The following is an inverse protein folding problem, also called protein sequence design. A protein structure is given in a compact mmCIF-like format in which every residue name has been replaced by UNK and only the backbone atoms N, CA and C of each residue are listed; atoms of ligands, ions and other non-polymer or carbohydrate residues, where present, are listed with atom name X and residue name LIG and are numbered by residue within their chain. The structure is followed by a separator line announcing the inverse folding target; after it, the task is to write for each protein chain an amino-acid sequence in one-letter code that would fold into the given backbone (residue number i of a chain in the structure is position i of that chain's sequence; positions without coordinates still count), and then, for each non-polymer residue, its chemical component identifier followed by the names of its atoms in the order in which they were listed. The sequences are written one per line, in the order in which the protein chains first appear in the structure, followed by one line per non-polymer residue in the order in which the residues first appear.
data_IF_053980804019
#
_entry.id   IF_053980804019
#
_cell.length_a   1.000
_cell.length_b   1.000
_cell.length_c   1.000
_cell.angle_alpha   90.00
_cell.angle_beta   90.00
_cell.angle_gamma   90.00
#
_symmetry.space_group_name_H-M   'P 1'
#
loop_
_entity.id
_entity.type
_entity.pdbx_description
1 polymer ?
#
# COMPACT_ATOMS: atom_id res chain seq x y z
N UNK A 1 -10.32 -23.77 -0.70
CA UNK A 1 -9.68 -23.51 -1.84
C UNK A 1 -9.55 -22.46 -1.83
N UNK A 2 -7.69 -21.97 -2.39
CA UNK A 2 -7.03 -20.78 -2.83
C UNK A 2 -8.23 -19.75 -3.98
N UNK A 3 -8.44 -18.58 -4.24
CA UNK A 3 -9.32 -18.10 -4.71
C UNK A 3 -8.54 -16.51 -5.06
N UNK A 4 -8.12 -16.63 -6.07
CA UNK A 4 -7.41 -15.56 -7.29
C UNK A 4 -8.50 -14.15 -6.48
N UNK A 5 -7.91 -12.83 -5.76
CA UNK A 5 -8.29 -12.04 -5.57
C UNK A 5 -8.23 -11.03 -6.78
N UNK A 6 -7.30 -10.77 -7.70
CA UNK A 6 -7.15 -10.46 -8.46
C UNK A 6 -5.82 -10.09 -9.08
N UNK A 7 -5.74 -9.86 -10.84
CA UNK A 7 -5.11 -9.82 -11.20
C UNK A 7 -4.17 -8.81 -12.21
N UNK A 8 -3.26 -8.46 -12.79
CA UNK A 8 -2.93 -7.22 -13.29
C UNK A 8 -2.11 -7.84 -14.72
N UNK A 9 -2.43 -7.17 -15.59
CA UNK A 9 -1.69 -7.59 -17.36
C UNK A 9 -1.09 -6.07 -17.53
N UNK A 10 0.41 -6.15 -17.54
CA UNK A 10 1.04 -5.10 -17.59
C UNK A 10 2.24 -5.49 -18.40
N UNK A 11 3.06 -4.27 -19.28
CA UNK A 11 4.18 -4.40 -20.65
C UNK A 11 5.24 -3.84 -19.80
N UNK A 12 6.66 -4.40 -20.01
CA UNK A 12 7.67 -3.82 -19.00
C UNK A 12 8.60 -4.11 -20.06
N UNK A 13 9.55 -3.13 -20.52
CA UNK A 13 11.16 -3.44 -20.68
C UNK A 13 12.06 -4.12 -20.00
N UNK A 14 12.22 -5.28 -19.94
CA UNK A 14 13.41 -6.00 -19.58
C UNK A 14 14.96 -5.09 -19.85
N UNK A 15 15.57 -5.46 -18.78
CA UNK A 15 17.04 -5.40 -19.01
C UNK A 15 17.88 -5.99 -18.51
N UNK A 16 18.60 -6.47 -19.07
CA UNK A 16 19.98 -7.71 -18.82
C UNK A 16 19.18 -8.72 -18.28
N UNK A 17 17.58 -8.80 -18.79
CA UNK A 17 17.18 -10.21 -18.76
C UNK A 17 16.74 -10.36 -17.64
N UNK A 18 16.48 -9.47 -16.63
CA UNK A 18 16.04 -9.18 -15.17
C UNK A 18 14.85 -8.52 -14.78
N UNK A 19 13.87 -8.65 -13.89
CA UNK A 19 12.85 -7.84 -13.55
C UNK A 19 13.00 -7.93 -11.81
N UNK A 20 13.17 -7.26 -11.09
CA UNK A 20 12.74 -6.85 -9.70
C UNK A 20 11.55 -6.67 -9.30
N UNK A 21 10.96 -6.84 -8.20
CA UNK A 21 10.08 -6.53 -7.10
C UNK A 21 10.40 -5.58 -6.02
N UNK A 22 9.65 -4.41 -6.39
CA UNK A 22 9.57 -3.08 -5.13
C UNK A 22 8.36 -3.14 -4.19
N UNK A 23 8.42 -2.87 -3.64
CA UNK A 23 7.53 -2.69 -2.19
C UNK A 23 7.21 -3.56 -1.21
N UNK A 24 8.72 -4.10 -1.42
CA UNK A 24 9.31 -5.20 0.13
C UNK A 24 10.21 -4.49 0.79
N UNK A 25 10.50 -5.05 2.00
CA UNK A 25 11.97 -4.73 2.73
C UNK A 25 13.06 -5.27 1.83
N UNK A 26 13.34 -5.82 1.29
CA UNK A 26 13.81 -6.67 0.19
C UNK A 26 13.43 -6.19 -1.14
N UNK A 27 14.43 -6.72 -2.56
CA UNK A 27 14.23 -6.10 -3.67
C UNK A 27 14.16 -7.10 -3.90
N UNK A 28 14.17 -8.28 -4.56
CA UNK A 28 14.59 -9.20 -5.30
C UNK A 28 14.21 -9.73 -6.87
N UNK A 29 15.13 -9.65 -7.54
CA UNK A 29 15.69 -9.84 -8.91
C UNK A 29 15.10 -11.40 -9.46
N UNK A 30 14.61 -11.09 -10.38
CA UNK A 30 14.27 -12.35 -11.61
C UNK A 30 15.21 -12.18 -12.27
N UNK A 31 15.56 -13.67 -13.17
CA UNK A 31 15.93 -14.05 -13.94
C UNK A 31 15.92 -15.12 -15.14
N UNK A 32 15.64 -14.97 -16.25
CA UNK A 32 15.42 -15.71 -17.12
C UNK A 32 16.91 -16.70 -17.47
N UNK A 33 17.32 -17.20 -16.82
CA UNK A 33 18.97 -17.87 -17.21
C UNK A 33 18.80 -18.93 -18.56
N UNK A 34 17.65 -19.40 -18.97
CA UNK A 34 17.66 -20.38 -20.41
C UNK A 34 17.37 -19.04 -21.46
N UNK A 35 17.20 -17.96 -20.95
CA UNK A 35 16.85 -16.70 -22.54
C UNK A 35 18.25 -15.77 -22.26
N UNK A 36 18.83 -15.94 -23.74
CA UNK A 36 19.77 -15.24 -24.08
C UNK A 36 19.28 -14.17 -24.67
N UNK A 37 18.01 -13.51 -24.78
CA UNK A 37 17.33 -12.18 -24.57
C UNK A 37 17.84 -11.56 -23.55
N UNK A 38 18.75 -10.37 -23.45
CA UNK A 38 19.39 -9.79 -22.88
C UNK A 38 18.08 -8.30 -22.36
N UNK A 39 17.33 -8.09 -23.33
CA UNK A 39 16.88 -6.63 -24.03
C UNK A 39 15.73 -7.08 -24.52
N UNK A 40 14.20 -6.75 -23.81
CA UNK A 40 13.14 -7.00 -24.43
C UNK A 40 12.07 -6.59 -23.76
N UNK A 41 10.69 -6.58 -24.74
CA UNK A 41 9.45 -6.44 -24.06
C UNK A 41 8.82 -7.20 -23.58
N UNK A 42 8.79 -7.33 -22.19
CA UNK A 42 7.54 -8.36 -21.68
C UNK A 42 6.28 -8.11 -21.23
N UNK A 43 5.57 -9.04 -21.44
CA UNK A 43 4.06 -9.18 -20.99
C UNK A 43 3.96 -9.68 -19.65
N UNK A 44 3.74 -8.92 -18.80
CA UNK A 44 3.44 -9.04 -17.23
C UNK A 44 2.24 -9.47 -17.26
N UNK A 45 1.79 -10.60 -16.22
CA UNK A 45 0.63 -11.33 -15.60
C UNK A 45 0.99 -11.37 -13.64
N UNK A 46 0.62 -10.58 -13.16
CA UNK A 46 0.69 -10.68 -11.75
C UNK A 46 -0.66 -11.37 -11.17
N UNK A 47 -0.57 -12.40 -10.52
CA UNK A 47 -1.96 -12.53 -9.50
C UNK A 47 -2.01 -12.28 -7.92
N UNK A 48 -2.57 -11.69 -7.43
CA UNK A 48 -2.72 -11.85 -5.87
C UNK A 48 -4.04 -12.68 -5.48
N UNK A 49 -3.59 -14.03 -4.78
CA UNK A 49 -4.38 -14.94 -4.49
C UNK A 49 -4.52 -14.69 -2.32
N UNK A 50 -5.69 -15.10 -2.31
CA UNK A 50 -5.96 -15.33 -0.35
C UNK A 50 -5.59 -16.37 0.20
N UNK A 51 -4.70 -17.82 -0.47
CA UNK A 51 -4.21 -18.52 -0.19
C UNK A 51 -2.96 -19.39 -1.28
N UNK A 52 -2.01 -19.93 -1.09
CA UNK A 52 -1.27 -20.50 -1.93
C UNK A 52 -1.77 -21.09 -3.51
N UNK A 53 -1.64 -20.43 -4.61
CA UNK A 53 -2.62 -20.79 -6.02
C UNK A 53 -1.75 -22.48 -6.50
N UNK A 54 -2.83 -22.53 -7.21
CA UNK A 54 -2.42 -23.82 -7.13
C UNK A 54 -1.57 -23.97 -8.63
N UNK A 55 -1.25 -25.13 -9.16
CA UNK A 55 -0.23 -25.06 -10.01
C UNK A 55 -0.78 -24.30 -11.26
N UNK A 56 0.36 -23.35 -12.04
CA UNK A 56 -0.36 -22.77 -13.29
C UNK A 56 -0.11 -23.54 -14.30
N UNK A 57 0.40 -25.03 -14.81
CA UNK A 57 0.27 -25.94 -15.57
C UNK A 57 1.19 -26.01 -16.64
N UNK A 58 1.27 -26.81 -16.89
CA UNK A 58 2.23 -27.04 -18.13
C UNK A 58 3.17 -26.19 -19.51
N UNK A 59 2.26 -24.92 -19.19
CA UNK A 59 2.28 -24.07 -20.47
C UNK A 59 3.74 -22.73 -19.49
N UNK A 60 3.72 -23.02 -18.43
CA UNK A 60 4.46 -21.99 -17.72
C UNK A 60 5.85 -23.09 -16.87
N UNK A 61 6.85 -22.44 -17.30
CA UNK A 61 8.58 -22.70 -16.71
C UNK A 61 8.63 -22.33 -15.57
N UNK A 62 8.83 -22.95 -14.06
CA UNK A 62 9.44 -21.99 -12.61
C UNK A 62 10.73 -21.58 -13.21
N UNK A 63 10.84 -20.40 -12.35
CA UNK A 63 11.93 -19.56 -12.73
C UNK A 63 12.66 -19.69 -11.20
N UNK A 64 11.69 -19.16 -10.19
CA UNK A 64 11.77 -18.99 -8.88
C UNK A 64 10.78 -19.04 -7.69
N UNK A 65 11.15 -19.52 -6.75
CA UNK A 65 10.11 -19.34 -5.57
C UNK A 65 10.67 -18.38 -3.91
N UNK A 66 10.10 -17.81 -3.71
CA UNK A 66 10.85 -17.22 -2.55
C UNK A 66 9.63 -16.49 -1.48
N UNK A 67 10.09 -16.50 -0.14
CA UNK A 67 9.31 -15.66 1.03
C UNK A 67 9.33 -14.28 0.80
N UNK A 68 8.96 -12.85 0.14
CA UNK A 68 8.39 -11.94 -0.14
C UNK A 68 7.76 -10.84 1.23
N UNK A 69 8.30 -10.23 1.47
CA UNK A 69 7.90 -8.70 2.91
C UNK A 69 7.03 -7.43 2.46
N UNK A 70 6.03 -7.50 2.08
CA UNK A 70 5.60 -6.56 1.26
C UNK A 70 5.40 -5.18 2.59
N UNK A 71 6.14 -3.79 2.43
CA UNK A 71 6.06 -2.96 3.33
C UNK A 71 4.77 -2.13 3.65
N UNK A 72 3.65 -2.30 2.37
CA UNK A 72 2.50 -1.42 2.40
C UNK A 72 1.41 -2.44 2.10
N UNK A 73 1.92 -3.40 1.44
CA UNK A 73 0.94 -4.19 0.30
C UNK A 73 0.64 -4.30 -1.13
N UNK A 74 1.36 -2.95 -1.54
CA UNK A 74 1.94 -2.08 -2.63
C UNK A 74 3.02 -2.70 -3.13
N UNK A 75 2.83 -3.40 -4.81
CA UNK A 75 4.29 -3.64 -5.09
C UNK A 75 4.49 -2.69 -6.39
N UNK A 76 5.12 -2.86 -7.10
CA UNK A 76 5.66 -2.48 -8.59
C UNK A 76 6.90 -3.34 -8.87
N UNK A 77 6.37 -4.09 -10.15
CA UNK A 77 7.52 -4.78 -11.22
C UNK A 77 7.91 -3.98 -12.20
N UNK A 78 9.25 -3.75 -11.85
CA UNK A 78 10.49 -3.35 -12.55
C UNK A 78 11.83 -3.13 -13.10
N UNK A 79 12.49 -2.23 -13.22
CA UNK A 79 13.97 -2.41 -13.24
C UNK A 79 14.61 -1.18 -12.56
N UNK A 80 15.62 -0.87 -12.29
CA UNK A 80 16.18 0.40 -11.53
C UNK A 80 15.34 1.20 -11.75
N UNK A 81 15.29 1.46 -13.09
CA UNK A 81 15.21 3.12 -13.79
C UNK A 81 13.64 3.15 -14.03
N UNK A 82 13.04 2.06 -14.20
CA UNK A 82 11.27 1.83 -15.10
C UNK A 82 10.59 0.88 -13.91
N UNK A 83 9.54 1.88 -13.25
CA UNK A 83 8.75 0.62 -12.71
C UNK A 83 7.53 0.63 -13.12
N UNK A 84 6.69 -0.76 -13.73
CA UNK A 84 5.32 -0.52 -13.71
C UNK A 84 4.33 -0.41 -13.21
N UNK A 85 2.82 -0.42 -13.30
CA UNK A 85 2.29 0.25 -12.66
C UNK A 85 1.59 -0.58 -10.84
N UNK A 86 1.48 0.30 -10.11
CA UNK A 86 1.46 -0.17 -8.71
C UNK A 86 0.13 -1.84 -8.35
N UNK A 87 0.73 -2.31 -7.98
CA UNK A 87 -0.12 -3.63 -7.61
C UNK A 87 -0.48 -3.84 -6.43
N UNK A 88 -1.19 -4.26 -6.01
CA UNK A 88 -1.73 -4.62 -4.40
C UNK A 88 -2.17 -5.56 -4.02
N UNK A 89 -1.21 -6.25 -3.35
CA UNK A 89 -0.68 -7.65 -3.75
C UNK A 89 -1.90 -8.15 -2.00
N UNK A 90 -1.88 -7.09 -1.37
CA UNK A 90 -2.87 -7.71 0.33
C UNK A 90 -2.21 -7.09 1.26
N UNK A 91 -2.73 -7.14 2.39
CA UNK A 91 -2.26 -6.34 3.95
C UNK A 91 -0.41 -5.44 3.68
N UNK A 92 -0.60 -4.94 4.03
CA UNK A 92 1.54 -4.10 4.56
C UNK A 92 1.73 -5.15 5.53
N UNK A 93 2.97 -5.47 5.97
CA UNK A 93 4.19 -5.74 6.54
C UNK A 93 3.26 -7.40 7.28
N UNK A 94 3.18 -8.18 5.71
CA UNK A 94 2.70 -9.72 5.83
C UNK A 94 4.12 -10.40 4.86
N UNK A 95 4.56 -11.57 5.41
CA UNK A 95 4.83 -12.41 4.63
C UNK A 95 4.45 -12.98 3.49
N UNK A 96 4.52 -13.04 2.22
CA UNK A 96 4.05 -13.38 1.10
C UNK A 96 4.80 -14.21 0.36
N UNK A 97 4.25 -15.54 0.03
CA UNK A 97 4.50 -16.47 -1.07
C UNK A 97 4.83 -15.66 -2.34
N UNK A 98 6.03 -16.14 -3.11
CA UNK A 98 5.94 -15.73 -4.32
C UNK A 98 6.72 -16.46 -5.33
N UNK A 99 5.92 -16.51 -6.36
CA UNK A 99 6.24 -17.55 -7.16
C UNK A 99 6.13 -16.81 -8.66
N UNK A 100 7.59 -16.88 -9.69
CA UNK A 100 7.94 -16.46 -10.92
C UNK A 100 7.64 -17.73 -11.61
N UNK A 101 7.28 -17.67 -13.22
CA UNK A 101 7.03 -18.57 -14.24
C UNK A 101 7.67 -17.72 -15.63
N UNK A 102 8.25 -18.53 -16.08
CA UNK A 102 8.22 -17.77 -17.60
C UNK A 102 7.49 -19.11 -18.61
N UNK A 103 6.54 -18.42 -19.69
CA UNK A 103 6.07 -19.07 -21.19
C UNK A 103 6.77 -20.00 -21.69
N UNK A 104 6.79 -21.53 -21.87
CA UNK A 104 7.40 -22.28 -22.44
C UNK A 104 7.53 -22.25 -24.41
N UNK A 105 6.60 -21.72 -24.29
CA UNK A 105 6.43 -21.34 -26.04
C UNK A 105 7.10 -20.00 -26.94
N UNK A 106 7.01 -18.98 -25.82
CA UNK A 106 7.65 -17.56 -26.19
C UNK A 106 8.13 -16.50 -24.85
N UNK A 107 9.36 -16.45 -25.61
CA UNK A 107 10.36 -15.61 -24.87
C UNK A 107 10.05 -14.22 -24.30
N UNK A 108 8.89 -14.26 -23.85
CA UNK A 108 8.39 -12.95 -23.29
C UNK A 108 7.55 -12.80 -22.43
N UNK A 109 6.45 -13.67 -21.46
CA UNK A 109 5.21 -13.58 -20.62
C UNK A 109 5.68 -14.15 -19.50
N UNK A 110 5.67 -13.36 -18.57
CA UNK A 110 5.89 -14.08 -16.86
C UNK A 110 4.67 -13.79 -16.27
N UNK A 111 5.03 -14.33 -15.93
CA UNK A 111 3.90 -14.68 -14.63
C UNK A 111 4.69 -15.00 -12.89
N UNK A 112 3.36 -14.23 -12.38
CA UNK A 112 3.68 -13.59 -10.91
C UNK A 112 2.63 -13.66 -9.89
N UNK A 113 2.73 -14.70 -8.99
CA UNK A 113 1.76 -15.02 -8.35
C UNK A 113 2.02 -14.67 -6.83
N UNK A 114 1.16 -14.13 -6.21
CA UNK A 114 1.45 -13.25 -4.79
C UNK A 114 0.72 -14.52 -3.30
N UNK A 115 0.95 -15.04 -2.45
CA UNK A 115 0.01 -15.38 -1.80
C UNK A 115 0.06 -14.90 -0.12
N UNK A 116 -0.19 -14.27 0.91
CA UNK A 116 0.39 -14.55 1.80
C UNK A 116 0.16 -15.56 3.02
N UNK A 117 0.99 -15.27 3.95
CA UNK A 117 1.56 -16.80 4.61
C UNK A 117 1.45 -16.45 6.26
N UNK A 118 1.80 -15.05 6.80
CA UNK A 118 1.60 -14.46 7.72
C UNK A 118 1.58 -12.90 7.82
N UNK A 119 0.72 -12.69 8.94
CA UNK A 119 1.46 -11.45 9.26
C UNK A 119 2.90 -11.24 10.35
N UNK A 120 3.88 -10.55 9.80
CA UNK A 120 5.56 -10.35 10.27
C UNK A 120 5.20 -9.14 10.85
N UNK A 121 4.48 -8.19 11.27
CA UNK A 121 4.38 -7.06 12.06
C UNK A 121 5.15 -7.14 13.37
N UNK A 122 6.15 -6.21 13.69
CA UNK A 122 6.85 -6.22 14.63
C UNK A 122 7.48 -4.54 14.26
N UNK A 123 6.86 -3.63 15.84
CA UNK A 123 7.24 -2.33 15.81
C UNK A 123 8.71 -2.15 16.60
N UNK A 124 9.24 -3.15 16.89
CA UNK A 124 10.88 -2.71 17.03
C UNK A 124 11.36 -3.17 15.64
N UNK A 125 10.92 -4.04 14.60
CA UNK A 125 11.66 -3.91 13.25
C UNK A 125 11.47 -2.74 12.25
N UNK A 126 10.37 -2.96 12.49
CA UNK A 126 9.27 -2.08 11.25
C UNK A 126 8.97 -0.69 11.35
N UNK A 127 9.23 -0.61 12.66
CA UNK A 127 8.74 0.78 13.31
C UNK A 127 9.43 1.90 14.13
N UNK A 128 11.07 1.04 14.30
CA UNK A 128 11.81 1.72 14.85
C UNK A 128 12.00 3.28 14.76
N UNK A 129 11.76 4.34 15.64
CA UNK A 129 12.28 5.68 15.43
C UNK A 129 13.72 6.34 14.70
N UNK A 130 14.01 6.75 13.39
CA UNK A 130 15.30 6.68 13.29
C UNK A 130 16.25 7.43 14.30
N UNK A 131 16.96 7.19 14.47
CA UNK A 131 18.25 7.81 15.65
C UNK A 131 18.54 9.21 15.31
N UNK A 132 18.14 9.77 15.93
CA UNK A 132 18.52 11.11 16.00
C UNK A 132 20.30 11.65 15.51
N UNK A 133 20.72 11.96 14.92
CA UNK A 133 21.59 12.86 14.82
C UNK A 133 21.86 13.67 16.16
N UNK A 134 22.69 13.03 17.14
CA UNK A 134 22.77 13.65 18.41
C UNK A 134 22.51 13.32 19.62
N UNK A 135 23.14 14.14 20.52
CA UNK A 135 23.46 13.17 22.02
C UNK A 135 22.16 12.49 22.55
N UNK A 136 21.01 12.46 22.24
CA UNK A 136 20.28 12.24 22.90
C UNK A 136 19.97 10.17 23.19
N UNK A 137 19.97 9.98 24.17
CA UNK A 137 19.85 8.57 24.44
C UNK A 137 19.22 7.79 23.49
N UNK A 138 19.20 6.28 22.86
CA UNK A 138 18.38 6.04 22.16
C UNK A 138 17.04 5.55 23.06
N UNK A 139 15.98 5.90 22.38
CA UNK A 139 14.90 5.62 22.98
C UNK A 139 14.32 3.71 23.36
N UNK A 140 14.51 3.41 24.32
CA UNK A 140 14.24 2.12 25.22
C UNK A 140 12.78 1.57 24.61
N UNK A 141 12.26 0.16 23.92
CA UNK A 141 11.55 -0.01 23.33
C UNK A 141 10.80 -0.36 24.57
N UNK A 142 9.61 -0.57 25.11
CA UNK A 142 8.39 -0.85 25.88
C UNK A 142 8.08 -2.59 25.73
N UNK A 143 8.00 -3.07 26.33
CA UNK A 143 6.76 -4.53 26.16
C UNK A 143 5.79 -4.37 25.58
N UNK A 144 5.47 -4.49 24.57
CA UNK A 144 3.57 -3.87 24.41
C UNK A 144 3.37 -5.38 23.21
N UNK A 145 2.02 -6.00 23.56
CA UNK A 145 1.69 -6.93 22.44
C UNK A 145 1.15 -6.54 21.44
N UNK A 146 1.78 -7.50 20.27
CA UNK A 146 1.90 -7.28 19.40
C UNK A 146 1.00 -7.41 18.67
N UNK A 147 -0.44 -6.87 17.76
CA UNK A 147 -1.39 -7.12 17.09
C UNK A 147 -1.03 -8.38 16.07
N UNK A 148 -1.64 -9.45 16.08
CA UNK A 148 -1.78 -10.44 15.32
C UNK A 148 -2.92 -10.38 13.98
N UNK A 149 -2.62 -10.33 13.31
CA UNK A 149 -3.89 -10.38 12.24
C UNK A 149 -4.39 -11.42 10.99
N UNK A 150 -5.54 -11.89 10.31
CA UNK A 150 -5.17 -12.51 9.36
C UNK A 150 -5.63 -11.77 8.23
N UNK A 151 -4.66 -12.41 7.00
CA UNK A 151 -4.94 -11.50 6.21
C UNK A 151 -6.14 -11.00 5.20
N UNK A 152 -7.41 -12.01 5.60
CA UNK A 152 -8.82 -11.74 5.36
C UNK A 152 -9.70 -10.50 6.24
N UNK A 153 -8.79 -10.48 7.38
CA UNK A 153 -9.27 -8.99 7.85
C UNK A 153 -8.88 -7.80 7.29
N UNK A 154 -8.49 -7.91 6.16
CA UNK A 154 -7.91 -6.55 5.75
C UNK A 154 -8.59 -6.09 4.58
N UNK A 155 -8.93 -4.60 4.56
CA UNK A 155 -9.89 -4.21 3.34
C UNK A 155 -8.89 -4.48 2.13
N UNK A 156 -7.84 -4.73 1.46
CA UNK A 156 -6.79 -5.15 0.77
C UNK A 156 -7.22 -6.65 0.64
N UNK A 157 -7.92 -7.53 1.32
CA UNK A 157 -8.26 -9.11 0.81
C UNK A 157 -9.75 -9.06 0.68
N UNK A 158 -11.06 -7.79 0.97
CA UNK A 158 -12.23 -7.84 0.85
C UNK A 158 -12.19 -7.83 -0.87
N UNK A 159 -13.58 -8.47 -0.85
CA UNK A 159 -14.23 -7.89 -2.44
C UNK A 159 -14.77 -6.81 -2.13
N UNK A 160 -15.07 -5.77 -3.23
CA UNK A 160 -15.50 -4.78 -3.33
C UNK A 160 -17.12 -4.94 -3.53
N UNK A 161 -17.73 -4.64 -2.27
CA UNK A 161 -18.90 -4.63 -2.05
C UNK A 161 -19.81 -4.13 -3.22
N UNK A 162 -19.82 -3.17 -4.04
CA UNK A 162 -20.65 -2.77 -4.76
C UNK A 162 -19.93 -3.67 -6.62
N UNK A 163 -19.01 -3.99 -6.46
CA UNK A 163 -18.94 -5.40 -7.30
C UNK A 163 -18.98 -6.57 -6.99
N UNK A 164 -20.11 -7.30 -6.48
CA UNK A 164 -20.10 -8.83 -5.68
C UNK A 164 -19.36 -9.76 -7.21
N UNK A 165 -19.72 -9.32 -8.51
CA UNK A 165 -20.05 -10.46 -9.35
C UNK A 165 -18.85 -10.13 -10.39
N UNK A 166 -18.46 -11.36 -10.57
CA UNK A 166 -16.87 -12.12 -11.00
C UNK A 166 -16.26 -12.28 -10.87
N UNK A 167 -15.67 -13.49 -10.83
CA UNK A 167 -14.06 -13.67 -10.68
C UNK A 167 -13.16 -13.41 -9.81
N UNK A 168 -12.14 -13.24 -10.36
CA UNK A 168 -10.90 -12.57 -10.04
C UNK A 168 -11.16 -11.42 -10.83
N UNK A 169 -10.68 -9.81 -9.56
CA UNK A 169 -10.83 -8.87 -10.30
C UNK A 169 -9.66 -8.34 -11.34
N UNK A 170 -10.04 -7.89 -12.98
CA UNK A 170 -9.23 -7.06 -13.70
C UNK A 170 -8.54 -6.08 -12.60
N UNK A 171 -7.29 -6.18 -12.70
CA UNK A 171 -6.80 -4.35 -12.23
C UNK A 171 -6.54 -4.12 -13.75
N UNK A 172 -7.33 -3.76 -14.42
CA UNK A 172 -7.45 -2.66 -15.60
C UNK A 172 -6.96 -1.24 -15.03
N UNK A 173 -5.92 -0.27 -15.42
CA UNK A 173 -6.16 1.18 -15.42
C UNK A 173 -7.25 2.11 -16.13
N UNK A 174 -7.40 2.63 -16.02
CA UNK A 174 -8.11 3.50 -16.88
C UNK A 174 -7.50 3.73 -18.45
N UNK A 175 -7.76 3.89 -19.38
CA UNK A 175 -7.11 4.74 -20.50
C UNK A 175 -6.05 5.85 -20.50
N UNK A 176 -4.82 5.92 -20.19
CA UNK A 176 -4.28 7.04 -19.61
C UNK A 176 -4.63 7.73 -21.14
N UNK A 177 -5.24 8.88 -21.22
CA UNK A 177 -5.53 9.72 -22.30
C UNK A 177 -4.60 10.28 -22.54
N UNK A 178 -4.22 9.90 -23.89
CA UNK A 178 -3.16 10.67 -25.12
C UNK A 178 -3.76 11.85 -25.08
N UNK A 179 -3.08 12.75 -24.73
CA UNK A 179 -2.96 14.42 -24.96
C UNK A 179 -4.80 15.21 -25.08
N UNK A 180 -4.70 15.78 -24.01
CA UNK A 180 -6.38 16.29 -23.72
C UNK A 180 -7.05 15.99 -22.59
N UNK A 181 -7.06 16.61 -21.59
CA UNK A 181 -7.87 16.29 -20.04
C UNK A 181 -8.95 16.80 -20.73
N UNK A 182 -10.16 16.15 -21.29
CA UNK A 182 -11.36 16.12 -21.70
C UNK A 182 -11.92 17.07 -20.57
N UNK A 183 -12.35 18.17 -20.88
CA UNK A 183 -13.44 19.06 -20.19
C UNK A 183 -14.18 18.42 -19.40
N UNK A 184 -14.94 18.00 -20.00
CA UNK A 184 -16.19 17.17 -19.60
C UNK A 184 -16.01 16.53 -18.63
N UNK A 185 -14.70 15.31 -18.82
CA UNK A 185 -15.10 14.66 -17.53
C UNK A 185 -14.63 15.52 -16.00
N UNK A 186 -13.47 16.25 -16.18
CA UNK A 186 -13.60 17.14 -14.99
C UNK A 186 -14.59 17.89 -14.72
N UNK A 187 -15.68 18.28 -15.26
CA UNK A 187 -17.35 18.90 -15.20
C UNK A 187 -18.05 18.14 -14.04
N UNK A 188 -17.99 16.84 -14.70
CA UNK A 188 -18.71 15.66 -13.53
C UNK A 188 -18.12 14.58 -12.57
N UNK A 189 -16.83 15.03 -12.23
CA UNK A 189 -16.45 14.51 -11.21
C UNK A 189 -16.31 12.68 -11.49
N UNK A 190 -16.22 12.84 -12.30
CA UNK A 190 -15.73 11.13 -12.86
C UNK A 190 -13.72 11.13 -12.67
N UNK A 191 -13.83 11.86 -11.38
CA UNK A 191 -12.22 11.06 -10.62
C UNK A 191 -12.43 9.62 -11.04
N UNK A 192 -11.50 9.28 -12.07
CA UNK A 192 -11.18 7.84 -12.45
C UNK A 192 -10.28 7.58 -11.21
N UNK A 193 -11.12 6.78 -10.14
CA UNK A 193 -10.40 6.35 -9.10
C UNK A 193 -9.68 5.26 -9.28
N UNK A 194 -8.25 5.58 -8.75
CA UNK A 194 -7.16 4.35 -8.72
C UNK A 194 -7.47 3.37 -8.41
N UNK A 195 -7.32 1.67 -9.30
CA UNK A 195 -7.27 0.64 -8.55
C UNK A 195 -7.18 0.23 -7.57
N UNK A 196 -6.27 0.90 -6.83
CA UNK A 196 -5.34 0.51 -6.17
C UNK A 196 -5.91 1.24 -4.42
N UNK A 197 -6.57 2.37 -4.56
CA UNK A 197 -7.31 3.15 -4.00
C UNK A 197 -8.57 2.77 -3.50
N UNK A 198 -9.42 2.21 -4.60
CA UNK A 198 -10.85 1.39 -4.51
C UNK A 198 -10.30 -0.09 -3.38
N UNK A 199 -9.68 -0.62 -4.11
CA UNK A 199 -8.98 -1.99 -3.10
C UNK A 199 -8.67 -1.64 -2.01
N UNK A 200 -8.11 -0.79 -1.53
CA UNK A 200 -7.98 -0.17 -0.12
C UNK A 200 -8.96 0.08 0.57
N UNK A 201 -9.98 0.31 -0.09
CA UNK A 201 -11.59 1.07 0.53
C UNK A 201 -12.48 0.48 0.14
N UNK A 202 -12.68 -1.23 0.07
CA UNK A 202 -13.97 -1.92 -0.39
C UNK A 202 -14.93 -1.32 0.05
N UNK A 203 -15.43 -0.86 1.20
CA UNK A 203 -16.27 -0.19 1.75
C UNK A 203 -17.08 0.69 1.42
N UNK A 204 -16.21 1.88 0.79
CA UNK A 204 -16.87 2.83 0.68
C UNK A 204 -16.64 4.32 1.56
N UNK A 205 -16.03 3.80 2.54
CA UNK A 205 -15.54 4.94 4.07
C UNK A 205 -14.83 5.89 3.00
N UNK A 206 -15.41 7.52 4.22
CA UNK A 206 -15.34 8.39 3.81
C UNK A 206 -14.19 8.70 3.69
N UNK A 207 -12.98 9.31 2.39
CA UNK A 207 -12.34 9.92 2.29
C UNK A 207 -12.02 11.09 2.97
N UNK A 208 -10.99 11.76 2.71
CA UNK A 208 -11.11 13.15 2.89
C UNK A 208 -9.25 13.46 2.53
N UNK A 209 -8.90 14.54 2.27
CA UNK A 209 -7.62 15.11 1.76
C UNK A 209 -6.82 15.47 3.09
N UNK A 210 -5.39 15.18 3.41
CA UNK A 210 -4.66 15.95 4.40
C UNK A 210 -3.26 16.34 3.14
N UNK A 211 -2.69 17.65 3.52
CA UNK A 211 -1.47 18.14 2.62
C UNK A 211 -0.63 17.46 3.02
N UNK A 212 0.06 16.95 2.02
CA UNK A 212 1.25 16.17 2.16
C UNK A 212 2.66 17.06 2.91
N UNK A 213 2.61 18.47 2.81
CA UNK A 213 3.66 19.35 3.46
C UNK A 213 2.46 20.52 4.40
N UNK A 214 2.25 19.82 5.71
CA UNK A 214 2.13 21.34 6.29
C UNK A 214 3.01 22.53 6.01
N UNK A 215 2.16 23.66 6.10
CA UNK A 215 3.11 25.01 5.43
C UNK A 215 4.17 25.44 7.05
N UNK A 216 4.36 24.40 8.01
CA UNK A 216 5.37 24.60 8.84
C UNK A 216 5.84 23.33 9.00
N UNK A 217 7.18 23.15 8.80
CA UNK A 217 8.11 22.29 9.66
C UNK A 217 7.73 21.09 10.31
N UNK A 218 8.28 19.63 10.17
CA UNK A 218 8.55 18.77 10.40
C UNK A 218 8.19 17.49 11.72
N UNK A 219 7.22 17.29 11.33
CA UNK A 219 6.72 16.28 12.33
C UNK A 219 6.55 14.46 11.87
N UNK A 220 6.89 14.21 10.50
CA UNK A 220 6.88 12.49 9.88
C UNK A 220 7.98 13.08 8.72
N UNK A 221 8.75 12.80 8.74
CA UNK A 221 9.90 12.52 7.73
C UNK A 221 10.04 11.01 7.29
N UNK A 222 8.89 10.56 7.31
CA UNK A 222 8.49 9.35 5.94
C UNK A 222 7.99 9.67 5.24
N UNK A 223 8.17 9.14 4.55
CA UNK A 223 7.37 9.30 2.76
C UNK A 223 6.23 8.51 3.16
N UNK A 224 4.98 9.18 3.01
CA UNK A 224 3.54 8.53 3.10
C UNK A 224 3.76 7.40 1.66
N UNK A 225 3.56 6.21 2.05
CA UNK A 225 3.22 5.37 0.73
C UNK A 225 1.83 4.76 0.85
N UNK A 226 1.20 4.85 -0.23
CA UNK A 226 0.01 4.05 -0.63
C UNK A 226 0.16 2.67 -0.04
N UNK A 227 -1.13 2.66 0.69
CA UNK A 227 -1.47 1.29 1.35
C UNK A 227 -0.82 1.17 2.56
N UNK A 228 0.12 2.30 2.87
CA UNK A 228 0.62 2.54 4.42
C UNK A 228 -0.65 3.08 5.58
N UNK A 229 -0.37 2.73 6.53
CA UNK A 229 -1.17 3.25 8.16
C UNK A 229 -0.58 4.13 8.87
N UNK A 230 -0.82 5.33 9.19
CA UNK A 230 0.06 6.35 9.68
C UNK A 230 -0.62 6.97 10.51
N UNK A 231 0.06 8.01 11.49
CA UNK A 231 -0.77 8.76 12.41
C UNK A 231 -0.52 10.48 11.52
N UNK A 232 -1.49 11.33 10.67
CA UNK A 232 -1.22 12.41 10.26
C UNK A 232 -2.10 13.71 11.25
N UNK A 233 -1.65 14.68 10.86
CA UNK A 233 -2.14 16.08 11.57
C UNK A 233 -2.96 16.77 10.97
N UNK A 234 -3.88 17.64 11.45
CA UNK A 234 -4.93 18.42 10.33
C UNK A 234 -4.96 19.63 11.39
N UNK A 235 -5.10 21.15 11.11
CA UNK A 235 -5.23 21.97 11.33
C UNK A 235 -6.97 21.91 11.38
N UNK A 236 -7.85 22.19 11.95
CA UNK A 236 -9.43 22.24 11.71
C UNK A 236 -10.04 23.16 12.47
N UNK A 237 -11.50 23.42 12.25
CA UNK A 237 -12.41 24.31 13.05
C UNK A 237 -12.71 23.49 14.14
N UNK A 238 -12.60 24.56 15.36
CA UNK A 238 -13.29 24.01 16.80
C UNK A 238 -14.58 24.00 16.46
N UNK A 239 -15.26 23.08 16.82
CA UNK A 239 -17.03 22.92 16.69
C UNK A 239 -17.32 22.99 18.00
N UNK A 240 -18.86 22.88 18.24
CA UNK A 240 -18.89 23.04 19.83
C UNK A 240 -19.11 21.58 20.58
N UNK A 241 -19.32 20.46 19.67
CA UNK A 241 -19.47 19.17 19.99
C UNK A 241 -17.85 18.77 20.47
N UNK A 242 -16.67 19.36 19.16
CA UNK A 242 -15.30 18.73 19.73
C UNK A 242 -15.25 17.75 18.36
N UNK A 243 -16.67 17.72 17.56
CA UNK A 243 -16.01 16.60 16.31
C UNK A 243 -15.74 17.42 15.04
N UNK A 244 -14.98 17.18 13.81
CA UNK A 244 -14.64 17.68 12.97
C UNK A 244 -15.85 17.43 12.28
N UNK A 245 -15.62 18.49 11.58
CA UNK A 245 -17.25 19.54 11.07
C UNK A 245 -17.18 18.44 9.63
N UNK A 246 -16.15 17.95 9.16
CA UNK A 246 -16.43 16.85 7.88
C UNK A 246 -16.78 15.46 8.40
N UNK A 247 -16.92 14.76 9.58
CA UNK A 247 -16.93 13.76 10.13
C UNK A 247 -16.02 12.86 10.11
N UNK A 248 -14.70 13.48 10.05
CA UNK A 248 -13.51 12.47 9.56
C UNK A 248 -12.25 12.42 9.99
N UNK A 249 -10.71 11.75 10.72
CA UNK A 249 -9.91 11.90 11.25
C UNK A 249 -10.46 11.28 12.49
N UNK A 250 -10.88 10.62 12.72
CA UNK A 250 -12.13 9.76 14.28
C UNK A 250 -11.38 9.03 14.54
N UNK A 251 -10.38 7.86 13.87
CA UNK A 251 -9.59 6.94 14.69
C UNK A 251 -8.55 7.18 15.04
N UNK A 252 -8.14 6.88 16.61
CA UNK A 252 -6.98 7.12 17.47
C UNK A 252 -6.32 8.59 17.45
N UNK A 253 -7.91 9.69 17.53
CA UNK A 253 -7.97 11.05 17.33
C UNK A 253 -7.19 11.53 18.77
N UNK A 254 -6.54 12.52 18.75
CA UNK A 254 -5.71 13.32 19.64
C UNK A 254 -5.68 14.48 19.74
N UNK A 255 -6.20 15.63 20.46
CA UNK A 255 -6.38 17.22 20.11
C UNK A 255 -4.91 17.73 21.12
N UNK A 256 -4.30 18.25 19.95
CA UNK A 256 -2.95 18.51 20.78
C UNK A 256 -2.92 20.24 20.98
N UNK A 257 -3.60 20.69 20.24
CA UNK A 257 -3.55 22.17 20.33
C UNK A 257 -4.76 22.81 20.27
N UNK A 258 -5.44 23.75 20.98
CA UNK A 258 -6.37 25.03 20.76
C UNK A 258 -5.77 26.15 20.42
N UNK A 259 -6.24 27.01 19.43
CA UNK A 259 -6.36 28.23 18.91
C UNK A 259 -7.51 28.70 19.15
N UNK A 260 -7.90 29.35 20.85
CA UNK A 260 -8.96 29.76 20.69
C UNK A 260 -8.90 31.24 20.03
N UNK A 261 -7.98 32.08 19.37
CA UNK A 261 -8.14 33.43 18.70
C UNK A 261 -8.29 32.65 16.90
N UNK A 262 -7.77 32.16 17.06
CA UNK A 262 -7.87 31.79 15.33
C UNK A 262 -9.39 30.61 14.84
N UNK A 263 -9.96 30.44 16.41
CA UNK A 263 -10.93 29.11 16.51
C UNK A 263 -10.74 27.88 16.24
N UNK A 264 -9.52 27.33 16.13
CA UNK A 264 -9.16 25.87 15.15
C UNK A 264 -8.52 25.21 16.41
N UNK A 265 -8.55 24.11 16.02
CA UNK A 265 -7.40 23.52 16.95
C UNK A 265 -6.27 22.25 15.68
N UNK A 266 -5.69 22.00 16.43
CA UNK A 266 -5.11 20.91 15.76
C UNK A 266 -5.04 19.62 16.22
N UNK A 267 -5.33 18.45 15.41
CA UNK A 267 -5.86 17.32 15.92
C UNK A 267 -4.85 16.25 14.87
N UNK A 268 -4.95 14.89 16.05
CA UNK A 268 -3.92 13.96 14.72
C UNK A 268 -5.01 12.51 14.82
N UNK A 269 -5.21 11.78 13.75
CA UNK A 269 -6.01 11.01 13.66
C UNK A 269 -5.04 9.87 13.11
N UNK A 270 -5.42 8.39 13.03
CA UNK A 270 -4.97 7.58 12.29
C UNK A 270 -5.18 6.93 11.29
N UNK A 271 -4.88 7.54 10.28
CA UNK A 271 -5.28 7.01 8.52
C UNK A 271 -4.83 6.17 7.76
N UNK A 272 -5.02 5.36 6.70
CA UNK A 272 -4.65 4.46 6.01
C UNK A 272 -4.64 5.42 4.28
N UNK A 273 -3.30 5.79 3.87
CA UNK A 273 -3.15 6.01 2.90
C UNK A 273 -3.96 5.31 1.21
N UNK A 274 -4.43 6.38 0.78
CA UNK A 274 -5.37 5.78 -0.75
C UNK A 274 -4.37 5.97 -1.43
N UNK A 275 -3.81 7.30 -1.48
CA UNK A 275 -3.29 7.70 -2.64
C UNK A 275 -2.16 9.27 -2.52
N UNK A 276 -2.15 10.02 -3.76
CA UNK A 276 -1.73 10.93 -3.81
C UNK A 276 -2.24 12.03 -5.03
N UNK A 277 -3.03 13.14 -4.58
CA UNK A 277 -3.99 13.87 -5.48
C UNK A 277 -3.50 15.29 -4.95
N UNK A 278 -2.80 16.30 -5.97
CA UNK A 278 -2.69 17.33 -5.80
C UNK A 278 -1.47 17.78 -4.68
N UNK A 279 -0.45 17.32 -4.58
CA UNK A 279 0.31 17.45 -3.17
C UNK A 279 -0.24 17.38 -2.04
N UNK A 280 -1.71 16.24 -1.83
CA UNK A 280 -2.49 15.93 -1.04
C UNK A 280 -2.47 14.32 -0.86
N UNK A 281 -2.48 14.05 0.55
CA UNK A 281 -2.30 12.22 0.76
C UNK A 281 -3.97 12.54 0.48
N UNK A 282 -4.72 11.70 -0.32
CA UNK A 282 -6.13 10.83 -0.30
C UNK A 282 -6.45 9.80 0.75
N UNK A 283 -7.33 9.66 1.94
CA UNK A 283 -7.03 8.97 3.09
C UNK A 283 -8.84 8.52 3.72
N UNK A 284 -8.43 7.15 4.41
CA UNK A 284 -9.26 7.24 5.11
C UNK A 284 -9.36 6.70 6.45
N UNK A 285 -10.45 7.40 7.45
CA UNK A 285 -10.15 6.60 8.91
C UNK A 285 -9.48 5.24 8.59
N UNK A 286 -8.65 5.12 9.22
CA UNK A 286 -7.86 3.60 9.68
C UNK A 286 -8.92 2.65 10.25
N UNK A 287 -9.17 1.23 9.30
CA UNK A 287 -9.92 0.01 10.17
C UNK A 287 -9.34 -0.54 11.67
N UNK A 288 -10.16 -0.41 12.43
CA UNK A 288 -9.04 -1.10 14.09
C UNK A 288 -8.00 -2.27 13.93
N UNK A 289 -8.09 -2.56 13.15
CA UNK A 289 -6.47 -3.69 13.37
C UNK A 289 -5.59 -2.90 12.35
N UNK A 290 -5.86 -1.66 11.58
CA UNK A 290 -4.74 -1.01 11.16
C UNK A 290 -4.32 -0.10 11.96
N UNK A 291 -5.05 0.40 12.80
CA UNK A 291 -4.86 1.39 13.83
C UNK A 291 -4.22 0.66 14.87
N UNK A 292 -4.48 -0.24 15.50
CA UNK A 292 -4.25 -1.15 16.41
C UNK A 292 -2.47 -1.10 16.15
N UNK A 293 -1.90 -1.44 14.95
CA UNK A 293 -0.16 -1.47 14.93
C UNK A 293 0.13 -0.37 15.17
N UNK A 294 -0.10 0.75 14.77
CA UNK A 294 -0.12 2.55 14.74
C UNK A 294 -0.19 2.69 16.32
N UNK A 295 -0.82 2.12 16.67
CA UNK A 295 -0.92 2.55 18.32
C UNK A 295 -0.06 1.27 19.39
N UNK A 296 0.10 0.28 18.74
CA UNK A 296 0.88 -0.94 19.38
C UNK A 296 2.76 -0.36 19.37
N UNK A 297 2.96 0.32 17.94
CA UNK A 297 3.91 1.35 17.90
C UNK A 297 4.40 2.48 18.68
N UNK A 298 2.94 2.97 19.12
CA UNK A 298 3.45 4.10 19.95
C UNK A 298 4.00 4.13 21.03
N UNK A 299 3.04 2.92 21.78
CA UNK A 299 3.38 2.78 22.77
C UNK A 299 4.89 1.58 22.95
N UNK A 300 4.84 1.20 21.94
CA UNK A 300 6.35 0.69 22.43
C UNK A 300 7.51 1.54 22.52
N UNK A 301 7.38 2.50 21.59
CA UNK A 301 8.27 3.69 21.25
C UNK A 301 8.15 4.70 22.12
N UNK A 302 7.23 4.77 23.28
CA UNK A 302 6.62 6.19 24.27
C UNK A 302 8.09 6.55 25.38
N UNK A 303 8.03 7.83 24.97
CA UNK A 303 9.15 8.57 26.05
C UNK A 303 8.72 7.72 27.77
N UNK A 304 9.62 7.78 28.23
CA UNK A 304 9.37 7.38 29.66
C UNK A 304 9.17 8.82 30.46
N UNK A 305 7.27 9.03 30.85
CA UNK A 305 7.09 9.93 31.52
C UNK A 305 7.97 10.38 32.63
#
# INVERSE_FOLDING_TARGET
MARQVRYLDDELYVQYGGLCVHGGTDCPEFRDDESEALHYTATLHLEAWDAEPPDPGSGWRPIKQLDFTATTGVVQMGVTDHGGRDFLIGPPLFAYGLTAHVDVVDCGRWLFRFWPIRDVFDPLVHMKPRETIGSAPPMEPRPTPVPVTTAGQWAAMRPDKFRPSEGSVRWAPTPQGFFGADPVARMFNLHHEDPVSRALNPDHAPTFLIPSRPLHEELDLRDKEKGGTYRMWRWERRTADGKPEDGNLLTGRIVHVRDPHGGRVLASGIVTVLGMEDERYDVRDAEPHEAARVLCSEETWRDPD
#
